data_IF_445903535829
#
_entry.id   IF_445903535829
#
_cell.length_a   1.000
_cell.length_b   1.000
_cell.length_c   1.000
_cell.angle_alpha   90.00
_cell.angle_beta   90.00
_cell.angle_gamma   90.00
#
_symmetry.space_group_name_H-M   'P 1'
#
loop_
_entity.id
_entity.type
_entity.pdbx_description
1 polymer ?
#
# COMPACT_ATOMS: atom_id res chain seq x y z
N UNK A 1 -21.85 11.33 -2.63
CA UNK A 1 -20.55 11.92 -3.97
C UNK A 1 -19.07 11.94 -3.40
N UNK A 2 -18.25 11.42 -4.45
CA UNK A 2 -16.81 11.22 -3.69
C UNK A 2 -15.97 12.30 -3.70
N UNK A 3 -14.89 12.26 -2.73
CA UNK A 3 -13.88 13.36 -2.76
C UNK A 3 -12.89 13.03 -3.35
N UNK A 4 -12.33 13.79 -3.35
CA UNK A 4 -10.18 13.58 -3.61
C UNK A 4 -9.54 13.98 -2.80
N UNK A 5 -8.70 13.10 -2.96
CA UNK A 5 -7.47 13.37 -2.12
C UNK A 5 -6.15 12.89 -2.90
N UNK A 6 -4.92 13.91 -2.36
CA UNK A 6 -3.49 13.83 -2.74
C UNK A 6 -2.31 13.53 -1.93
N UNK A 7 -2.08 12.56 -2.85
CA UNK A 7 -0.62 11.73 -2.78
C UNK A 7 0.49 12.74 -2.57
N UNK A 8 1.25 13.09 -1.99
CA UNK A 8 2.11 14.08 -1.92
C UNK A 8 3.78 13.58 -1.29
N UNK A 9 4.98 12.97 -2.00
CA UNK A 9 6.17 12.30 -1.48
C UNK A 9 6.22 13.46 -0.22
N UNK A 10 7.34 13.09 0.44
CA UNK A 10 7.78 13.49 1.47
C UNK A 10 8.21 14.89 1.42
N UNK A 11 9.52 14.61 0.46
CA UNK A 11 9.88 15.68 -0.26
C UNK A 11 9.32 17.16 -0.98
N UNK A 12 7.73 16.50 -1.24
CA UNK A 12 6.92 17.22 -2.46
C UNK A 12 7.16 16.90 -4.07
N UNK A 13 8.26 16.62 -4.15
CA UNK A 13 8.89 16.20 -5.72
C UNK A 13 7.72 15.44 -6.64
N UNK A 14 7.18 14.11 -5.75
CA UNK A 14 6.12 13.45 -6.49
C UNK A 14 4.65 13.36 -6.04
N UNK A 15 3.76 13.94 -6.65
CA UNK A 15 2.29 14.24 -6.23
C UNK A 15 1.58 13.49 -7.17
N UNK A 16 0.55 12.98 -6.90
CA UNK A 16 -0.73 12.14 -7.20
C UNK A 16 -1.75 12.60 -6.80
N UNK A 17 -3.15 12.45 -7.84
CA UNK A 17 -4.35 12.50 -7.66
C UNK A 17 -5.15 11.38 -7.64
N UNK A 18 -6.10 10.91 -6.37
CA UNK A 18 -7.08 10.05 -5.96
C UNK A 18 -8.51 10.70 -6.11
N UNK A 19 -9.02 10.22 -7.19
CA UNK A 19 -10.56 10.43 -7.54
C UNK A 19 -11.88 9.56 -7.19
N UNK A 20 -12.55 10.53 -6.72
CA UNK A 20 -13.95 9.49 -6.82
C UNK A 20 -13.64 8.87 -5.54
N UNK A 21 -12.98 9.08 -4.04
CA UNK A 21 -12.55 8.59 -2.58
C UNK A 21 -13.98 8.70 -2.05
N UNK A 22 -14.51 7.07 -1.37
CA UNK A 22 -15.64 7.61 -0.49
C UNK A 22 -15.69 5.71 0.11
N UNK A 23 -16.05 6.01 1.59
CA UNK A 23 -16.20 4.41 2.16
C UNK A 23 -17.07 3.40 1.34
N UNK A 24 -17.71 3.92 0.15
CA UNK A 24 -18.73 3.30 -1.34
C UNK A 24 -17.86 2.54 -2.00
N UNK A 25 -16.39 3.43 -2.43
CA UNK A 25 -15.64 3.20 -3.48
C UNK A 25 -14.35 2.37 -3.41
N UNK A 26 -13.91 2.57 -2.23
CA UNK A 26 -12.41 2.49 -1.64
C UNK A 26 -12.74 0.96 -1.19
N UNK A 27 -11.49 0.19 -0.14
CA UNK A 27 -11.56 -0.55 0.16
C UNK A 27 -10.51 -0.38 1.77
N UNK A 28 -10.25 0.06 2.87
CA UNK A 28 -9.69 0.61 3.47
C UNK A 28 -9.16 -0.36 4.87
N UNK A 29 -8.18 -0.98 5.37
CA UNK A 29 -7.76 -1.82 6.19
C UNK A 29 -6.20 -1.44 6.80
N UNK A 30 -6.27 -2.13 8.53
CA UNK A 30 -5.06 -2.00 8.38
C UNK A 30 -4.29 -3.86 7.99
N UNK A 31 -3.08 -3.58 7.74
CA UNK A 31 -2.47 -5.02 7.31
C UNK A 31 -0.86 -4.90 8.59
N UNK A 32 -1.23 -5.86 9.01
CA UNK A 32 0.04 -6.44 10.10
C UNK A 32 1.01 -7.30 9.83
N UNK A 33 1.04 -7.78 8.29
CA UNK A 33 1.68 -9.13 7.68
C UNK A 33 3.56 -8.01 7.54
N UNK A 34 4.17 -9.11 8.19
CA UNK A 34 5.44 -8.70 8.02
C UNK A 34 6.45 -9.06 6.38
N UNK A 35 5.28 -8.62 5.23
CA UNK A 35 5.92 -8.58 4.14
C UNK A 35 5.62 -7.12 3.82
N UNK A 36 4.37 -6.05 4.83
CA UNK A 36 4.34 -4.82 4.59
C UNK A 36 5.55 -3.80 5.77
N UNK A 37 5.41 -4.52 6.62
CA UNK A 37 6.62 -4.03 7.58
C UNK A 37 7.97 -4.35 7.07
N UNK A 38 8.42 -5.57 6.38
CA UNK A 38 9.41 -5.46 5.44
C UNK A 38 9.77 -4.49 4.94
N UNK A 39 8.51 -3.76 4.02
CA UNK A 39 8.74 -3.27 2.96
C UNK A 39 9.37 -1.60 3.89
N UNK A 40 8.46 -1.19 4.58
CA UNK A 40 8.50 0.45 5.17
C UNK A 40 10.22 -0.04 5.52
N UNK A 41 10.64 -1.15 6.69
CA UNK A 41 11.80 -1.19 7.04
C UNK A 41 12.63 -0.60 5.94
N UNK A 42 12.52 -1.71 4.08
CA UNK A 42 13.37 -1.54 3.08
C UNK A 42 13.74 0.03 2.41
N UNK A 43 12.51 0.49 2.83
CA UNK A 43 12.47 1.83 2.53
C UNK A 43 12.71 2.79 3.47
N UNK A 44 13.97 2.58 5.07
CA UNK A 44 13.36 3.52 5.67
C UNK A 44 12.53 4.34 6.36
N UNK A 45 11.05 3.74 6.32
CA UNK A 45 10.03 4.87 6.48
C UNK A 45 8.89 3.71 7.54
N UNK A 46 10.31 3.36 8.70
CA UNK A 46 9.41 2.46 9.21
C UNK A 46 8.31 3.54 10.48
N UNK A 47 8.67 4.39 10.33
CA UNK A 47 7.90 5.83 10.49
C UNK A 47 6.29 6.04 10.30
N UNK A 48 6.19 4.98 9.14
CA UNK A 48 4.69 4.92 8.54
C UNK A 48 3.95 4.01 8.98
N UNK A 49 4.31 3.32 9.94
CA UNK A 49 3.65 2.12 10.67
C UNK A 49 2.86 2.05 11.79
N UNK A 50 1.88 2.08 12.28
CA UNK A 50 1.06 2.47 13.85
C UNK A 50 2.39 1.19 14.87
N UNK A 51 1.77 1.74 15.69
CA UNK A 51 2.64 1.16 17.28
C UNK A 51 3.00 -0.47 17.45
N UNK A 52 2.15 -1.47 16.62
CA UNK A 52 1.81 -2.90 16.02
C UNK A 52 2.41 -2.85 14.66
N UNK A 53 3.27 -2.20 14.25
CA UNK A 53 3.45 -2.68 13.02
C UNK A 53 2.58 -2.99 11.99
N UNK A 54 1.80 -2.26 11.80
CA UNK A 54 0.25 -2.28 11.03
C UNK A 54 1.07 -0.71 9.91
N UNK A 55 0.20 -1.35 8.42
CA UNK A 55 0.21 -0.31 7.85
C UNK A 55 -1.38 0.28 7.36
N UNK A 56 -1.74 1.07 7.98
CA UNK A 56 -3.09 1.64 7.10
C UNK A 56 -3.44 1.98 5.55
N UNK A 57 -3.50 1.14 4.92
CA UNK A 57 -3.50 0.65 3.00
C UNK A 57 -5.47 1.17 2.78
N UNK A 58 -5.26 2.15 2.12
CA UNK A 58 -6.37 2.40 1.59
C UNK A 58 -6.22 1.66 0.07
N UNK A 59 -6.97 1.40 -0.03
CA UNK A 59 -6.99 0.60 -1.83
C UNK A 59 -8.49 0.90 -2.27
N UNK A 60 -7.85 1.34 -3.69
CA UNK A 60 -8.57 1.83 -4.71
C UNK A 60 -8.43 1.21 -6.15
N UNK A 61 -9.04 1.63 -7.23
CA UNK A 61 -9.16 1.63 -8.46
C UNK A 61 -7.94 1.97 -9.32
N UNK A 62 -7.41 1.38 -9.98
CA UNK A 62 -5.90 2.04 -10.90
C UNK A 62 -6.45 3.28 -11.71
N UNK A 63 -7.82 3.37 -12.43
CA UNK A 63 -7.89 4.44 -12.86
C UNK A 63 -8.41 5.59 -12.55
N UNK A 64 -8.53 6.29 -10.94
CA UNK A 64 -8.98 6.59 -10.07
C UNK A 64 -7.59 7.20 -9.80
N UNK A 65 -6.19 6.97 -9.45
CA UNK A 65 -5.10 7.50 -9.02
C UNK A 65 -4.08 7.78 -10.68
N UNK A 66 -3.63 9.12 -10.75
CA UNK A 66 -3.40 9.65 -11.54
C UNK A 66 -2.09 10.07 -10.90
N UNK A 67 -0.65 10.11 -11.26
CA UNK A 67 0.84 10.68 -11.00
C UNK A 67 0.35 12.18 -11.89
N UNK A 68 0.75 13.61 -11.34
CA UNK A 68 0.40 14.95 -11.56
C UNK A 68 1.86 15.23 -11.78
N UNK A 69 2.48 14.78 -10.93
CA UNK A 69 4.29 15.36 -11.09
C UNK A 69 5.06 14.07 -10.47
N UNK A 70 6.35 14.51 -11.03
CA UNK A 70 7.11 13.52 -10.47
C UNK A 70 7.91 12.29 -10.99
N UNK A 71 6.87 11.83 -12.04
CA UNK A 71 7.34 10.04 -12.43
C UNK A 71 8.27 9.58 -13.23
N UNK A 72 9.20 10.35 -13.18
CA UNK A 72 10.28 9.89 -13.19
C UNK A 72 11.24 9.49 -11.79
N UNK A 73 10.42 9.66 -10.93
CA UNK A 73 11.52 9.56 -9.54
C UNK A 73 10.28 8.15 -9.03
N UNK A 74 9.86 7.76 -9.92
CA UNK A 74 8.87 6.42 -9.39
C UNK A 74 9.50 5.23 -9.81
N UNK A 75 9.75 4.19 -8.61
CA UNK A 75 10.18 3.42 -8.46
C UNK A 75 9.60 1.82 -7.92
N UNK A 76 10.01 0.76 -7.80
CA UNK A 76 9.39 -0.39 -7.47
C UNK A 76 10.84 -1.28 -7.24
N UNK A 77 9.90 -2.03 -5.89
CA UNK A 77 10.83 -2.87 -5.49
C UNK A 77 9.82 -4.39 -5.21
N UNK A 78 10.21 -5.60 -5.49
CA UNK A 78 9.59 -6.88 -5.30
C UNK A 78 10.29 -7.27 -4.06
N UNK A 79 9.56 -7.69 -2.78
CA UNK A 79 10.45 -8.19 -1.90
C UNK A 79 10.72 -10.62 -2.15
N UNK A 80 9.80 -10.33 -3.26
CA UNK A 80 10.63 -11.54 -3.57
C UNK A 80 10.38 -11.82 -5.73
N UNK A 81 10.51 -12.55 -6.31
CA UNK A 81 10.18 -12.73 -7.47
C UNK A 81 8.40 -13.16 -8.08
N UNK A 82 7.63 -13.85 -6.98
CA UNK A 82 6.46 -13.83 -6.75
C UNK A 82 5.50 -12.91 -5.71
N UNK A 83 6.09 -11.91 -5.23
CA UNK A 83 5.55 -11.51 -4.27
C UNK A 83 4.84 -9.69 -4.93
N UNK A 84 4.21 -9.19 -4.20
CA UNK A 84 3.82 -7.60 -4.85
C UNK A 84 4.71 -6.65 -5.48
N UNK A 85 4.52 -6.09 -6.02
CA UNK A 85 4.90 -4.93 -6.62
C UNK A 85 4.72 -3.73 -5.60
N UNK A 86 5.65 -3.48 -5.29
CA UNK A 86 5.30 -2.08 -3.82
C UNK A 86 6.63 -0.87 -4.77
N UNK A 87 5.66 0.28 -4.69
CA UNK A 87 5.87 1.32 -5.52
C UNK A 87 6.46 2.41 -4.38
N UNK A 88 7.39 3.13 -5.01
CA UNK A 88 7.74 4.30 -3.99
C UNK A 88 8.27 5.34 -4.99
N UNK A 89 8.47 6.76 -4.35
CA UNK A 89 9.17 7.60 -4.76
C UNK A 89 10.68 7.65 -4.25
N UNK A 90 11.18 7.61 -5.20
CA UNK A 90 13.00 7.50 -4.96
C UNK A 90 13.94 8.67 -4.89
N UNK A 91 13.29 9.82 -4.54
CA UNK A 91 13.70 10.71 -3.98
C UNK A 91 13.85 11.16 -2.89
N UNK A 92 12.80 9.98 -1.96
CA UNK A 92 12.66 10.19 -0.58
C UNK A 92 11.92 8.58 0.11
N UNK A 93 12.04 7.90 -0.84
CA UNK A 93 11.90 6.36 -0.21
C UNK A 93 9.90 6.39 -0.20
N UNK A 94 8.95 7.39 -0.10
CA UNK A 94 7.84 7.39 -0.07
C UNK A 94 6.76 6.68 -0.56
N UNK A 95 6.11 5.09 -0.08
CA UNK A 95 5.59 4.65 -0.35
C UNK A 95 4.23 5.50 -1.26
N UNK A 96 4.30 4.76 -2.58
CA UNK A 96 3.19 5.90 -3.60
C UNK A 96 1.87 4.74 -4.22
N UNK A 97 2.60 3.09 -3.90
CA UNK A 97 1.51 1.96 -4.36
C UNK A 97 1.58 0.85 -4.11
N UNK A 98 0.86 -0.01 -4.00
CA UNK A 98 1.37 -1.75 -4.07
C UNK A 98 0.34 -1.89 -4.93
N UNK A 99 0.75 -3.18 -5.85
CA UNK A 99 -0.22 -3.56 -7.02
C UNK A 99 -0.01 -5.10 -6.51
N UNK A 100 -0.80 -5.82 -7.00
CA UNK A 100 -0.73 -7.87 -7.07
C UNK A 100 -0.33 -7.68 -8.43
N UNK A 101 -0.94 -7.48 -9.70
CA UNK A 101 -0.58 -7.86 -11.11
C UNK A 101 -0.97 -6.43 -12.02
N UNK A 102 -0.69 -6.30 -13.17
CA UNK A 102 -1.95 -4.96 -14.25
C UNK A 102 -3.16 -6.09 -14.26
N UNK A 103 -3.51 -7.30 -14.11
CA UNK A 103 -4.90 -7.78 -14.42
C UNK A 103 -5.59 -7.49 -13.29
N UNK A 104 -5.55 -7.47 -11.93
CA UNK A 104 -6.36 -7.13 -10.59
C UNK A 104 -6.35 -5.58 -10.31
N UNK A 105 -7.85 -4.70 -10.76
CA UNK A 105 -7.61 -3.70 -10.25
C UNK A 105 -7.30 -2.79 -9.39
N UNK A 106 -6.11 -3.27 -8.32
CA UNK A 106 -5.95 -2.93 -6.86
C UNK A 106 -4.87 -2.72 -6.73
N UNK A 107 -5.08 -1.04 -6.03
CA UNK A 107 -3.83 -0.20 -5.93
C UNK A 107 -3.76 -0.25 -4.23
N UNK A 108 -3.24 -0.59 -3.15
CA UNK A 108 -3.27 0.10 -1.83
C UNK A 108 -1.91 0.98 -1.81
N UNK A 109 -2.72 1.90 -1.48
CA UNK A 109 -2.18 3.36 -0.77
C UNK A 109 -1.55 3.49 0.81
N UNK A 110 -0.37 3.67 1.41
CA UNK A 110 -0.45 3.65 3.28
C UNK A 110 -1.06 5.08 3.19
N UNK A 111 -1.96 5.14 4.34
CA UNK A 111 -2.86 6.23 4.73
C UNK A 111 -2.02 7.32 5.24
N UNK A 112 -0.73 7.57 5.72
CA UNK A 112 0.35 8.35 6.51
C UNK A 112 0.99 8.86 5.02
N UNK A 113 0.94 8.45 3.97
CA UNK A 113 1.93 9.10 2.66
C UNK A 113 1.35 10.21 1.80
N UNK A 114 0.01 10.34 1.99
CA UNK A 114 -1.20 11.28 1.77
C UNK A 114 -0.40 12.85 1.99
N UNK A 115 -1.12 13.82 1.36
CA UNK A 115 -1.01 14.97 2.10
C UNK A 115 -1.73 15.31 3.19
N UNK A 116 -1.75 15.70 4.06
CA UNK A 116 -2.23 15.72 5.47
C UNK A 116 -2.32 14.61 6.18
N UNK A 117 -1.74 13.22 5.93
CA UNK A 117 -1.98 12.11 6.66
C UNK A 117 -3.04 11.46 6.58
N UNK A 118 -2.84 10.72 7.56
CA UNK A 118 -3.96 9.57 7.85
C UNK A 118 -5.53 10.42 7.79
N UNK A 119 -5.60 11.25 8.48
CA UNK A 119 -6.84 12.37 9.02
C UNK A 119 -7.55 12.53 7.63
N UNK A 120 -7.04 13.47 6.86
CA UNK A 120 -7.03 14.07 4.82
C UNK A 120 -7.90 12.20 4.53
N UNK A 121 -7.64 11.62 4.67
CA UNK A 121 -8.04 10.10 4.04
C UNK A 121 -9.50 9.40 4.73
N UNK A 122 -9.65 9.97 6.61
CA UNK A 122 -10.13 9.59 7.14
C UNK A 122 -11.72 10.59 6.72
N UNK A 123 -11.79 11.87 6.36
CA UNK A 123 -12.45 12.55 6.15
C UNK A 123 -13.18 12.65 4.68
N UNK A 124 -12.62 11.67 3.63
CA UNK A 124 -13.31 11.35 2.96
C UNK A 124 -13.76 9.64 2.35
N UNK A 125 -12.54 8.77 3.51
CA UNK A 125 -12.51 7.29 2.99
C UNK A 125 -13.35 6.73 4.12
N UNK A 126 -13.36 7.36 5.47
CA UNK A 126 -13.93 7.18 6.86
C UNK A 126 -12.79 5.98 7.38
N UNK A 127 -12.66 5.38 8.35
CA UNK A 127 -11.92 4.51 8.76
C UNK A 127 -11.23 3.76 8.42
N UNK A 128 -10.48 2.77 8.70
CA UNK A 128 -10.30 1.25 8.47
C UNK A 128 -11.35 0.55 9.22
N UNK A 129 -12.14 -0.61 8.13
CA UNK A 129 -12.94 -1.08 8.38
C UNK A 129 -12.92 -2.61 9.08
N UNK A 130 -11.12 -2.98 9.09
CA UNK A 130 -10.97 -4.24 9.62
C UNK A 130 -9.31 -3.96 9.89
N UNK A 131 -8.61 -5.27 10.73
CA UNK A 131 -7.44 -5.21 10.40
C UNK A 131 -6.98 -7.00 10.09
N UNK A 132 -5.90 -7.05 9.43
CA UNK A 132 -5.79 -8.57 8.71
C UNK A 132 -4.33 -8.78 8.84
N UNK A 133 -3.90 -10.34 9.11
CA UNK A 133 -2.56 -10.44 9.30
C UNK A 133 -2.59 -10.66 10.49
N UNK A 134 -3.40 -10.25 11.70
CA UNK A 134 -2.48 -9.50 12.83
C UNK A 134 -1.22 -10.39 13.49
N UNK A 135 -1.74 -11.89 13.11
CA UNK A 135 -0.76 -12.93 13.62
C UNK A 135 0.90 -12.40 13.30
N UNK A 136 1.37 -11.78 12.67
CA UNK A 136 2.65 -10.96 12.76
C UNK A 136 2.42 -9.21 13.13
N UNK A 137 1.38 -8.94 13.86
CA UNK A 137 1.64 -7.13 14.57
C UNK A 137 2.77 -7.57 15.82
N UNK A 138 3.17 -6.63 16.03
CA UNK A 138 4.27 -6.41 16.68
C UNK A 138 3.37 -6.22 18.31
N UNK A 139 4.01 -7.00 19.29
CA UNK A 139 2.92 -6.69 20.53
C UNK A 139 1.87 -8.12 20.83
N UNK A 140 0.83 -7.34 21.06
CA UNK A 140 -0.79 -8.10 21.02
C UNK A 140 -1.34 -7.56 19.82
N UNK A 141 -1.67 -8.81 19.33
CA UNK A 141 -2.34 -8.57 17.96
C UNK A 141 -4.10 -7.54 18.31
N UNK A 142 -4.36 -6.69 17.63
CA UNK A 142 -5.76 -6.29 17.49
C UNK A 142 -6.34 -6.82 17.53
N UNK A 143 -7.77 -7.04 18.08
CA UNK A 143 -8.75 -8.09 18.15
C UNK A 143 -9.29 -8.11 16.87
N UNK A 144 -9.53 -9.40 16.46
CA UNK A 144 -10.67 -9.89 15.34
C UNK A 144 -9.48 -10.09 14.16
N UNK A 145 -7.97 -9.89 14.53
CA UNK A 145 -7.11 -9.29 13.35
C UNK A 145 -6.20 -10.55 12.91
N UNK A 146 -6.28 -11.58 13.74
CA UNK A 146 -5.44 -13.05 13.52
C UNK A 146 -6.38 -14.27 12.65
N UNK A 147 -8.07 -14.42 12.27
CA UNK A 147 -8.70 -14.87 11.60
C UNK A 147 -8.53 -14.44 10.47
N UNK A 148 -9.32 -15.54 9.68
CA UNK A 148 -9.96 -14.86 8.35
C UNK A 148 -11.19 -13.90 8.54
N UNK A 149 -11.03 -12.67 8.31
CA UNK A 149 -11.93 -12.14 8.04
C UNK A 149 -13.17 -11.98 6.62
N UNK A 150 -14.19 -13.32 6.29
CA UNK A 150 -14.95 -13.17 5.50
C UNK A 150 -15.24 -12.34 4.84
N UNK A 151 -15.96 -11.30 5.67
CA UNK A 151 -16.98 -10.03 5.18
C UNK A 151 -15.78 -9.28 4.66
N UNK A 152 -14.74 -8.94 5.03
CA UNK A 152 -14.07 -8.14 4.75
C UNK A 152 -13.19 -8.81 3.24
N UNK A 153 -13.03 -10.23 2.87
CA UNK A 153 -13.03 -10.40 2.02
C UNK A 153 -13.16 -10.58 0.49
N UNK A 154 -14.72 -11.40 0.91
CA UNK A 154 -16.08 -10.71 0.10
C UNK A 154 -16.29 -9.11 -0.51
N UNK A 155 -16.10 -8.25 0.42
CA UNK A 155 -15.74 -7.02 0.22
C UNK A 155 -14.84 -6.40 -1.01
N UNK A 156 -13.81 -6.82 -0.58
CA UNK A 156 -12.26 -6.66 -1.50
C UNK A 156 -12.53 -7.49 -2.72
N UNK A 157 -13.42 -8.81 -2.88
CA UNK A 157 -13.51 -9.32 -3.82
C UNK A 157 -15.08 -8.96 -5.06
N UNK A 158 -16.25 -7.88 -4.35
CA UNK A 158 -16.74 -7.45 -5.39
C UNK A 158 -16.37 -6.26 -5.46
N UNK A 159 -15.41 -5.73 -4.61
CA UNK A 159 -14.88 -4.45 -5.55
C UNK A 159 -14.09 -4.85 -6.98
N UNK A 160 -13.35 -5.61 -6.64
CA UNK A 160 -12.78 -5.83 -7.67
C UNK A 160 -13.41 -6.27 -9.05
N UNK A 161 -14.16 -7.08 -8.90
CA UNK A 161 -15.37 -7.74 -9.68
C UNK A 161 -15.77 -6.07 -9.99
N UNK A 162 -16.30 -5.31 -9.21
CA UNK A 162 -16.95 -4.09 -10.03
C UNK A 162 -16.14 -3.08 -11.01
N UNK A 163 -15.26 -3.12 -9.90
CA UNK A 163 -14.14 -2.37 -10.94
C UNK A 163 -13.21 -2.91 -12.46
N UNK A 164 -13.40 -4.23 -12.18
CA UNK A 164 -13.19 -5.01 -13.70
C UNK A 164 -14.12 -4.56 -14.75
N UNK A 165 -15.48 -4.85 -14.42
CA UNK A 165 -16.76 -4.55 -14.77
C UNK A 165 -17.00 -3.12 -15.27
N UNK A 166 -16.68 -2.64 -14.75
CA UNK A 166 -16.24 -0.94 -15.10
C UNK A 166 -15.15 -0.21 -15.99
N UNK A 167 -14.46 -1.30 -16.32
CA UNK A 167 -13.48 -0.59 -16.59
C UNK A 167 -12.48 0.05 -16.14
N UNK A 168 -12.29 -0.15 -14.62
CA UNK A 168 -11.39 1.11 -13.80
C UNK A 168 -10.17 0.13 -13.58
N UNK A 169 -9.59 -0.56 -14.83
CA UNK A 169 -7.95 -1.31 -14.19
C UNK A 169 -7.66 -0.51 -15.01
N UNK A 170 -8.19 0.45 -16.61
CA UNK A 170 -7.18 1.38 -17.30
C UNK A 170 -7.99 2.41 -17.37
N UNK A 171 -6.76 3.81 -17.39
CA UNK A 171 -5.70 3.83 -17.13
C UNK A 171 -4.87 3.32 -15.51
N UNK A 172 -3.95 2.75 -16.14
CA UNK A 172 -3.17 2.00 -15.25
C UNK A 172 -1.67 2.98 -14.60
N UNK A 173 -1.59 3.65 -13.50
CA UNK A 173 -0.59 4.17 -13.23
C UNK A 173 0.92 3.78 -13.25
N UNK A 174 1.37 2.15 -12.88
CA UNK A 174 1.98 1.73 -12.72
C UNK A 174 2.36 0.34 -14.26
N UNK A 175 1.40 0.41 -14.89
CA UNK A 175 1.74 -0.86 -15.84
C UNK A 175 1.37 -0.03 -17.01
N UNK A 176 1.59 -0.98 -18.28
CA UNK A 176 1.82 -0.35 -19.84
C UNK A 176 0.39 -1.31 -20.40
N UNK A 177 -0.88 -1.01 -20.60
CA UNK A 177 -1.92 -1.84 -20.90
C UNK A 177 -1.92 -3.31 -22.08
N UNK A 178 -0.83 -3.17 -23.28
CA UNK A 178 0.65 -4.03 -23.86
C UNK A 178 1.33 -3.79 -23.79
N UNK A 179 2.30 -4.83 -23.84
CA UNK A 179 2.21 -5.73 -23.52
C UNK A 179 1.50 -6.41 -21.64
N UNK A 180 1.56 -5.17 -21.11
CA UNK A 180 1.24 -5.35 -19.26
C UNK A 180 2.58 -5.60 -18.53
N UNK A 181 3.76 -4.54 -18.60
CA UNK A 181 4.82 -4.34 -17.72
C UNK A 181 4.49 -3.14 -17.07
N UNK A 182 5.26 -3.34 -16.05
CA UNK A 182 5.81 -2.02 -15.21
C UNK A 182 6.22 -1.24 -16.48
N UNK A 183 5.66 0.26 -15.84
CA UNK A 183 6.38 1.39 -16.58
C UNK A 183 7.73 2.07 -15.63
N UNK A 184 7.48 1.40 -14.44
CA UNK A 184 9.15 2.24 -14.18
C UNK A 184 9.97 0.50 -13.31
N UNK A 185 11.08 1.49 -13.50
CA UNK A 185 11.95 0.75 -12.78
C UNK A 185 11.40 -0.62 -11.88
N UNK A 186 12.16 -1.86 -11.71
CA UNK A 186 11.99 -2.49 -10.81
C UNK A 186 12.89 -3.43 -10.40
N UNK A 187 13.03 -3.41 -9.02
CA UNK A 187 14.03 -4.28 -7.80
C UNK A 187 13.57 -5.15 -7.75
N UNK A 188 14.15 -6.68 -7.93
CA UNK A 188 13.90 -7.89 -6.79
C UNK A 188 14.68 -8.06 -5.81
N UNK A 189 14.62 -8.00 -4.25
CA UNK A 189 15.14 -8.23 -3.24
C UNK A 189 15.75 -9.71 -3.40
N UNK A 190 17.00 -10.12 -3.41
CA UNK A 190 17.62 -11.21 -3.13
C UNK A 190 17.20 -11.89 -1.76
N UNK A 191 17.26 -13.12 -1.65
CA UNK A 191 16.70 -13.91 -0.38
C UNK A 191 17.30 -13.32 1.04
N UNK A 192 18.98 -13.34 0.30
CA UNK A 192 19.70 -12.74 1.62
C UNK A 192 18.88 -11.38 2.24
N UNK A 193 18.79 -10.29 1.26
CA UNK A 193 18.22 -9.02 1.51
C UNK A 193 17.27 -9.17 2.43
N UNK A 194 16.13 -9.84 1.74
CA UNK A 194 14.60 -10.23 2.45
C UNK A 194 14.94 -10.71 3.96
N UNK A 195 15.56 -11.72 3.40
CA UNK A 195 15.68 -12.17 5.50
C UNK A 195 16.41 -11.65 6.03
N UNK A 196 17.39 -10.62 5.89
CA UNK A 196 17.97 -9.42 6.95
C UNK A 196 17.02 -8.60 7.49
N UNK A 197 15.43 -8.29 6.57
CA UNK A 197 14.36 -7.32 7.05
C UNK A 197 13.76 -8.31 8.31
N UNK A 198 13.63 -9.28 8.10
CA UNK A 198 12.64 -10.61 8.89
C UNK A 198 12.73 -10.01 10.71
N UNK A 199 13.99 -9.90 11.09
CA UNK A 199 14.31 -9.56 12.61
C UNK A 199 13.74 -7.95 12.89
N UNK A 200 13.64 -7.12 11.88
CA UNK A 200 12.91 -5.63 12.40
C UNK A 200 11.21 -5.92 12.14
N UNK A 201 10.71 -7.08 11.72
CA UNK A 201 9.53 -7.50 11.49
C UNK A 201 8.89 -7.82 12.48
N UNK A 202 7.68 -7.86 13.18
CA UNK A 202 6.85 -8.89 14.58
C UNK A 202 6.54 -10.31 13.69
N UNK A 203 6.19 -11.13 14.76
CA UNK A 203 5.41 -10.02 16.07
C UNK A 203 6.77 -10.19 17.09
N UNK A 204 7.91 -10.31 17.60
CA UNK A 204 8.88 -10.06 18.03
C UNK A 204 10.05 -9.47 17.37
N UNK A 205 10.12 -8.30 16.90
CA UNK A 205 11.05 -7.61 16.48
C UNK A 205 12.94 -8.00 17.25
N UNK A 206 13.47 -7.71 16.59
CA UNK A 206 14.73 -7.80 17.78
C UNK A 206 14.91 -6.34 18.01
N UNK A 207 14.72 -5.97 19.50
CA UNK A 207 15.84 -4.87 20.17
C UNK A 207 16.36 -4.25 19.44
N UNK A 208 15.70 -2.60 18.52
CA UNK A 208 16.87 -2.08 18.27
C UNK A 208 17.70 -1.57 19.29
N UNK A 209 19.19 -1.74 18.82
CA UNK A 209 20.12 -1.26 19.82
C UNK A 209 20.10 0.59 19.33
N UNK A 210 19.47 0.62 20.42
CA UNK A 210 19.92 2.29 20.59
C UNK A 210 21.33 2.74 20.79
N UNK A 211 21.71 2.96 19.85
CA UNK A 211 22.92 3.77 19.60
C UNK A 211 23.05 4.82 19.94
#
# INVERSE_FOLDING_TARGET
MGGQVELRCRCGSVRAAISGVSPRTVNRVVCYCDDCQAFAHQLGRADLLNANGGSDIVQVAPSTLAFVQGQDRIAGVRLSPKGLYRWYASCCNTPVGNTVSPAIPFVGIIAQAFAGGAPAVDDVAGPPIGAILGKYAVGEPPAGSTGLNISLLLRAIGKVLVWKVRGKTWPHPFFQREPREPIYPITVLSREQRDALRPLCGPRPAAQATD
#
